data_IF_448311855617
#
_entry.id   IF_448311855617
#
_cell.length_a   1.000
_cell.length_b   1.000
_cell.length_c   1.000
_cell.angle_alpha   90.00
_cell.angle_beta   90.00
_cell.angle_gamma   90.00
#
_symmetry.space_group_name_H-M   'P 1'
#
loop_
_entity.id
_entity.type
_entity.pdbx_description
1 polymer ?
#
# COMPACT_ATOMS: atom_id res chain seq x y z
N UNK A 1 18.86 12.44 -17.77
CA UNK A 1 17.76 11.98 -18.83
C UNK A 1 18.37 10.16 -18.96
N UNK A 2 17.40 9.78 -18.11
CA UNK A 2 17.73 7.93 -17.96
C UNK A 2 15.63 8.03 -18.00
N UNK A 3 15.00 7.45 -19.20
CA UNK A 3 13.81 7.04 -18.89
C UNK A 3 14.05 5.55 -18.51
N UNK A 4 13.09 5.87 -17.28
CA UNK A 4 13.05 4.86 -16.33
C UNK A 4 11.37 4.05 -17.35
N UNK A 5 11.32 2.46 -17.84
CA UNK A 5 10.13 2.16 -17.73
C UNK A 5 9.57 1.19 -16.44
N UNK A 6 8.96 1.76 -15.43
CA UNK A 6 8.65 1.12 -14.24
C UNK A 6 7.66 0.51 -14.39
N UNK A 7 6.58 0.57 -15.45
CA UNK A 7 5.62 -0.35 -15.82
C UNK A 7 6.12 -1.99 -15.94
N UNK A 8 5.79 -3.09 -14.95
CA UNK A 8 5.75 -4.17 -15.76
C UNK A 8 4.80 -4.70 -17.06
N UNK A 9 5.41 -5.25 -17.71
CA UNK A 9 4.64 -5.96 -18.93
C UNK A 9 3.28 -6.72 -18.21
N UNK A 10 2.09 -5.75 -18.71
CA UNK A 10 1.07 -6.28 -18.37
C UNK A 10 0.75 -7.90 -18.22
N UNK A 11 0.96 -8.99 -19.50
CA UNK A 11 1.23 -9.94 -19.25
C UNK A 11 2.17 -10.92 -18.40
N UNK A 12 2.35 -10.71 -17.36
CA UNK A 12 3.62 -11.05 -16.76
C UNK A 12 2.30 -11.71 -15.51
N UNK A 13 2.59 -13.02 -15.19
CA UNK A 13 1.85 -13.45 -13.83
C UNK A 13 3.13 -12.89 -12.37
N UNK A 14 2.06 -12.58 -11.35
CA UNK A 14 2.67 -12.17 -10.09
C UNK A 14 2.02 -12.55 -9.22
N UNK A 15 2.65 -12.58 -8.24
CA UNK A 15 1.86 -13.39 -6.77
C UNK A 15 1.27 -12.37 -5.98
N UNK A 16 -0.58 -11.97 -5.96
CA UNK A 16 -1.21 -10.99 -5.79
C UNK A 16 -2.40 -11.78 -4.74
N UNK A 17 -2.53 -11.05 -3.94
CA UNK A 17 -3.58 -11.38 -3.06
C UNK A 17 -4.94 -12.16 -3.88
N UNK A 18 -5.44 -12.70 -3.61
CA UNK A 18 -6.69 -14.19 -3.62
C UNK A 18 -7.94 -13.31 -2.81
N UNK A 19 -7.48 -13.99 -1.69
CA UNK A 19 -8.38 -13.42 -0.63
C UNK A 19 -7.88 -12.59 0.43
N UNK A 20 -8.97 -11.87 0.71
CA UNK A 20 -8.55 -10.80 1.46
C UNK A 20 -9.59 -10.43 2.77
N UNK A 21 -9.00 -10.34 4.32
CA UNK A 21 -9.93 -9.62 5.38
C UNK A 21 -9.16 -8.05 5.60
N UNK A 22 -10.23 -7.60 5.85
CA UNK A 22 -10.15 -6.12 6.21
C UNK A 22 -9.84 -6.30 8.12
N UNK A 23 -9.10 -5.57 8.82
CA UNK A 23 -8.97 -5.16 10.06
C UNK A 23 -8.79 -3.87 9.77
N UNK A 24 -8.99 -3.48 11.40
CA UNK A 24 -9.00 -2.36 11.96
C UNK A 24 -8.12 -2.04 12.72
N UNK A 25 -7.27 -0.84 12.93
CA UNK A 25 -6.24 -0.63 14.22
C UNK A 25 -6.85 0.68 14.51
N UNK A 26 -7.07 1.19 15.76
CA UNK A 26 -6.67 2.85 16.18
C UNK A 26 -5.30 2.83 16.22
N UNK A 27 -4.89 4.27 15.93
CA UNK A 27 -3.64 4.64 15.72
C UNK A 27 -3.85 5.34 17.22
N UNK A 28 -2.61 5.39 17.97
CA UNK A 28 -2.07 6.55 19.14
C UNK A 28 -1.96 7.99 18.67
N UNK A 29 -2.21 9.11 19.62
CA UNK A 29 -2.00 10.19 19.84
C UNK A 29 -2.05 11.28 18.15
N UNK A 30 -3.78 10.56 17.91
CA UNK A 30 -4.93 11.75 17.17
C UNK A 30 -5.02 12.77 17.27
N UNK A 31 -5.11 13.64 17.33
CA UNK A 31 -5.99 15.02 17.49
C UNK A 31 -7.46 14.76 17.87
N UNK A 32 -7.71 16.05 18.80
CA UNK A 32 -9.16 15.68 19.01
C UNK A 32 -10.19 16.06 17.48
N UNK A 33 -11.16 15.08 17.36
CA UNK A 33 -11.95 15.36 16.31
C UNK A 33 -11.08 14.64 14.98
N UNK A 34 -10.03 14.13 14.98
CA UNK A 34 -10.03 13.36 13.89
C UNK A 34 -10.86 11.38 14.35
N UNK A 35 -10.99 11.07 13.47
CA UNK A 35 -10.93 9.20 13.29
C UNK A 35 -9.81 8.72 13.33
N UNK A 36 -9.01 8.00 14.45
CA UNK A 36 -8.45 7.71 14.81
C UNK A 36 -8.01 5.76 14.20
N UNK A 37 -9.30 5.78 13.46
CA UNK A 37 -9.61 4.08 12.93
C UNK A 37 -8.60 4.07 11.63
N UNK A 38 -8.03 3.07 11.09
CA UNK A 38 -7.34 2.44 10.08
C UNK A 38 -7.56 1.24 9.57
N UNK A 39 -8.05 1.34 8.34
CA UNK A 39 -8.78 -0.27 7.98
C UNK A 39 -7.79 -0.62 6.80
N UNK A 40 -6.92 -1.83 7.12
CA UNK A 40 -6.20 -2.20 5.79
C UNK A 40 -6.65 -3.83 5.71
N UNK A 41 -5.89 -4.69 4.44
CA UNK A 41 -6.09 -5.85 4.16
C UNK A 41 -5.31 -6.45 4.61
N UNK A 42 -5.59 -7.75 5.18
CA UNK A 42 -5.00 -9.05 5.67
C UNK A 42 -5.00 -10.06 4.55
N UNK A 43 -3.97 -10.40 4.05
CA UNK A 43 -4.09 -11.92 2.99
C UNK A 43 -5.13 -13.05 3.93
N UNK A 44 -5.62 -13.69 3.33
CA UNK A 44 -5.95 -14.99 3.37
C UNK A 44 -5.64 -15.99 2.37
N UNK A 45 -5.21 -16.05 1.63
CA UNK A 45 -4.34 -16.62 0.33
C UNK A 45 -4.00 -15.62 -0.84
N UNK A 46 -3.15 -15.97 -1.51
CA UNK A 46 -2.15 -15.65 -2.73
C UNK A 46 -2.31 -16.65 -3.56
N UNK A 47 -2.66 -15.90 -4.82
CA UNK A 47 -2.54 -16.46 -6.05
C UNK A 47 -1.72 -15.95 -7.00
N UNK A 48 -1.23 -16.60 -8.40
CA UNK A 48 -0.43 -16.15 -9.18
C UNK A 48 -1.54 -15.66 -10.41
N UNK A 49 -1.95 -14.32 -10.84
CA UNK A 49 -2.34 -13.73 -12.34
C UNK A 49 -1.44 -13.04 -12.70
N UNK A 50 -2.05 -12.93 -13.84
CA UNK A 50 -1.73 -11.08 -14.37
C UNK A 50 -1.92 -10.16 -13.84
N UNK A 51 -0.79 -9.42 -14.05
CA UNK A 51 -1.08 -8.08 -13.23
C UNK A 51 -1.70 -7.33 -13.55
N UNK A 52 -3.19 -6.90 -12.70
CA UNK A 52 -4.35 -5.85 -13.55
C UNK A 52 -4.20 -4.46 -12.66
N UNK A 53 -4.16 -3.86 -13.46
CA UNK A 53 -4.22 -2.35 -13.04
C UNK A 53 -5.09 -1.80 -12.39
N UNK A 54 -6.15 -2.59 -12.58
CA UNK A 54 -7.47 -2.49 -12.02
C UNK A 54 -7.28 -2.62 -10.14
N UNK A 55 -6.59 -2.97 -10.29
CA UNK A 55 -6.76 -3.26 -8.17
C UNK A 55 -5.05 -3.30 -7.60
N UNK A 56 -4.08 -3.25 -8.66
CA UNK A 56 -2.72 -3.72 -8.34
C UNK A 56 -1.47 -2.19 -9.14
N UNK A 57 -0.80 -1.15 -8.48
CA UNK A 57 0.26 -0.45 -9.40
C UNK A 57 1.13 -1.76 -9.44
N UNK A 58 1.22 -2.09 -10.83
CA UNK A 58 2.13 -2.74 -11.31
C UNK A 58 3.40 -2.22 -12.15
N UNK A 59 3.91 -2.48 -10.81
CA UNK A 59 5.55 -1.89 -10.87
C UNK A 59 6.87 -2.71 -10.20
N UNK A 60 8.05 -2.49 -11.12
CA UNK A 60 8.87 -3.66 -10.54
C UNK A 60 9.82 -3.68 -9.36
N UNK A 61 9.98 -1.78 -8.91
CA UNK A 61 10.04 -1.52 -7.49
C UNK A 61 9.04 -0.52 -6.86
N UNK A 62 8.71 -0.74 -5.59
CA UNK A 62 7.57 0.10 -4.92
C UNK A 62 8.09 0.30 -3.62
N UNK A 63 7.63 1.17 -3.08
CA UNK A 63 7.74 1.25 -1.75
C UNK A 63 8.16 -0.26 -0.55
N UNK A 64 8.37 -0.46 0.24
CA UNK A 64 8.29 -1.34 1.33
C UNK A 64 7.33 -1.75 1.98
N UNK A 65 6.24 -2.64 2.29
CA UNK A 65 5.35 -2.34 3.54
C UNK A 65 5.71 -1.53 4.87
N UNK A 66 6.61 -1.95 5.20
CA UNK A 66 7.41 -1.44 6.56
C UNK A 66 8.02 -0.17 6.36
N UNK A 67 7.78 0.52 5.04
CA UNK A 67 8.15 1.87 4.95
C UNK A 67 7.01 2.92 5.81
N UNK A 68 7.92 4.03 6.65
CA UNK A 68 7.19 4.73 7.10
C UNK A 68 8.27 5.93 6.85
N UNK A 69 7.22 7.20 6.26
CA UNK A 69 7.55 8.53 5.83
C UNK A 69 7.12 9.20 7.72
N UNK A 70 8.61 9.04 8.79
CA UNK A 70 8.04 9.95 10.05
C UNK A 70 8.19 11.48 9.03
N UNK A 71 7.07 12.40 9.25
CA UNK A 71 7.17 13.25 8.95
C UNK A 71 7.93 14.11 10.87
N UNK A 72 8.43 13.92 11.25
CA UNK A 72 9.83 13.76 12.22
C UNK A 72 10.24 15.77 11.59
N UNK A 73 8.81 16.49 12.02
CA UNK A 73 9.45 17.97 12.10
C UNK A 73 8.86 18.31 10.66
N UNK A 74 7.53 18.94 10.82
CA UNK A 74 6.89 20.35 10.08
C UNK A 74 5.67 20.76 10.09
N UNK A 75 5.02 19.97 10.30
CA UNK A 75 3.47 20.78 10.83
C UNK A 75 3.47 21.47 11.71
N UNK A 76 3.45 22.35 12.17
CA UNK A 76 3.17 23.52 13.39
C UNK A 76 1.58 22.66 13.42
N UNK A 77 1.39 21.98 14.96
CA UNK A 77 -0.50 22.35 15.18
C UNK A 77 -0.74 23.34 14.95
N UNK A 78 -1.59 24.22 13.79
CA UNK A 78 -2.14 25.06 14.09
C UNK A 78 -3.87 25.13 13.21
#
# INVERSE_FOLDING_TARGET
MKSVPQRMDDHKHVCTYHDVRYETVRLPDCPPGVDPHVTYPVALSCDCRLCTMDTSDCTIESLRPDFCMTQRASLPAY
#
